data_IF_535842112887
#
_entry.id   IF_535842112887
#
_cell.length_a   1.000
_cell.length_b   1.000
_cell.length_c   1.000
_cell.angle_alpha   90.00
_cell.angle_beta   90.00
_cell.angle_gamma   90.00
#
_symmetry.space_group_name_H-M   'P 1'
#
loop_
_entity.id
_entity.type
_entity.pdbx_description
1 polymer ?
#
# COMPACT_ATOMS: atom_id res chain seq x y z
N UNK A 1 4.81 -27.87 -21.41
CA UNK A 1 4.32 -26.73 -21.89
C UNK A 1 3.93 -25.71 -20.91
N UNK A 2 5.40 -24.94 -20.79
CA UNK A 2 5.62 -23.89 -19.42
C UNK A 2 5.10 -22.90 -18.86
N UNK A 3 3.49 -23.08 -18.18
CA UNK A 3 2.39 -22.49 -17.54
C UNK A 3 3.52 -21.40 -16.82
N UNK A 4 4.61 -21.31 -16.98
CA UNK A 4 5.08 -19.74 -16.07
C UNK A 4 4.40 -18.65 -16.46
N UNK A 5 2.97 -18.70 -15.63
CA UNK A 5 1.81 -17.44 -15.80
C UNK A 5 3.36 -16.01 -15.58
N UNK A 6 3.56 -15.84 -16.67
CA UNK A 6 4.06 -14.39 -16.42
C UNK A 6 3.14 -13.12 -15.63
N UNK A 7 2.96 -13.20 -14.17
CA UNK A 7 2.37 -12.58 -13.79
C UNK A 7 2.74 -10.89 -14.34
N UNK A 8 1.85 -10.54 -15.01
CA UNK A 8 2.50 -8.43 -15.18
C UNK A 8 2.35 -7.66 -13.43
N UNK A 9 3.94 -7.79 -13.50
CA UNK A 9 4.61 -7.40 -11.97
C UNK A 9 4.63 -5.83 -11.57
N UNK A 10 4.31 -5.36 -13.30
CA UNK A 10 4.41 -3.56 -13.09
C UNK A 10 2.88 -3.59 -12.96
N UNK A 11 1.90 -3.92 -13.38
CA UNK A 11 0.52 -3.84 -12.80
C UNK A 11 0.49 -4.25 -11.41
N UNK A 12 0.58 -5.73 -10.97
CA UNK A 12 0.06 -6.16 -9.85
C UNK A 12 0.70 -5.33 -8.51
N UNK A 13 2.14 -5.02 -8.41
CA UNK A 13 2.95 -4.72 -7.13
C UNK A 13 2.11 -3.42 -7.00
N UNK A 14 2.52 -2.33 -8.12
CA UNK A 14 1.80 -0.61 -7.78
C UNK A 14 0.30 -1.22 -6.99
N UNK A 15 -0.42 -1.47 -7.70
CA UNK A 15 -2.01 -2.23 -7.04
C UNK A 15 -2.03 -2.37 -5.75
N UNK A 16 -1.13 -3.77 -5.86
CA UNK A 16 -1.31 -4.30 -4.03
C UNK A 16 -0.98 -2.98 -3.05
N UNK A 17 0.28 -2.39 -3.46
CA UNK A 17 0.97 -1.69 -2.14
C UNK A 17 0.08 -0.65 -2.56
N UNK A 18 -0.36 -0.23 -3.37
CA UNK A 18 -1.68 1.12 -3.94
C UNK A 18 -3.01 0.96 -2.36
N UNK A 19 -3.21 -0.58 -2.15
CA UNK A 19 -4.22 -0.64 -1.74
C UNK A 19 -4.04 -0.79 -0.22
N UNK A 20 -2.67 -1.47 0.39
CA UNK A 20 -1.99 -0.84 1.48
C UNK A 20 -2.26 0.58 1.95
N UNK A 21 -1.47 1.54 0.65
CA UNK A 21 -1.57 2.64 1.34
C UNK A 21 -2.77 3.12 1.56
N UNK A 22 -4.07 3.26 0.64
CA UNK A 22 -5.55 3.67 0.89
C UNK A 22 -5.88 2.90 2.28
N UNK A 23 -5.88 1.53 2.38
CA UNK A 23 -6.32 1.07 4.09
C UNK A 23 -5.42 1.75 5.37
N UNK A 24 -4.12 2.43 4.84
CA UNK A 24 -3.71 3.03 5.84
C UNK A 24 -3.60 4.23 6.50
N UNK A 25 -4.43 4.86 4.59
CA UNK A 25 -5.48 6.49 4.82
C UNK A 25 -6.44 5.92 5.63
N UNK A 26 -7.33 4.76 5.13
CA UNK A 26 -8.68 4.86 6.22
C UNK A 26 -8.46 4.30 7.35
N UNK A 27 -7.80 3.56 7.44
CA UNK A 27 -7.36 3.24 9.48
C UNK A 27 -6.97 4.84 9.70
N UNK A 28 -6.01 5.41 9.71
CA UNK A 28 -5.93 7.07 9.81
C UNK A 28 -6.72 7.52 10.51
N UNK A 29 -7.81 7.47 9.63
CA UNK A 29 -8.98 8.56 9.57
C UNK A 29 -10.08 7.88 10.82
N UNK A 30 -10.21 6.87 10.55
CA UNK A 30 -11.10 6.25 11.61
C UNK A 30 -10.53 6.23 13.11
N UNK A 31 -9.00 5.45 12.79
CA UNK A 31 -8.49 6.08 14.32
C UNK A 31 -8.57 7.74 14.88
N UNK A 32 -8.50 8.54 13.95
CA UNK A 32 -8.64 10.17 14.14
C UNK A 32 -9.76 10.66 14.64
N UNK A 33 -10.93 9.90 14.54
CA UNK A 33 -12.15 10.24 14.93
C UNK A 33 -12.50 9.81 16.54
N UNK A 34 -11.50 8.56 16.53
CA UNK A 34 -11.81 7.60 17.91
C UNK A 34 -10.44 8.45 19.01
N UNK A 35 -9.92 9.58 19.01
CA UNK A 35 -8.74 10.14 19.21
C UNK A 35 -7.53 9.27 19.66
N UNK A 36 -7.36 8.06 18.89
CA UNK A 36 -6.34 7.34 19.47
C UNK A 36 -5.53 7.69 18.64
N UNK A 37 -4.58 8.42 19.11
CA UNK A 37 -3.06 9.10 18.19
C UNK A 37 -2.23 7.80 17.98
N UNK A 38 -2.04 6.33 18.96
CA UNK A 38 -1.27 5.70 18.78
C UNK A 38 -1.41 4.90 17.55
N UNK A 39 -2.61 4.49 17.32
CA UNK A 39 -3.71 3.82 16.16
C UNK A 39 -3.51 4.51 15.13
N UNK A 40 -3.74 6.06 15.08
CA UNK A 40 -3.87 6.75 13.94
C UNK A 40 -2.46 7.25 13.50
N UNK A 41 -1.38 7.70 14.05
CA UNK A 41 0.05 7.73 13.46
C UNK A 41 0.55 6.19 13.22
N UNK A 42 0.53 5.09 13.88
CA UNK A 42 0.80 3.88 13.36
C UNK A 42 -0.25 3.37 11.85
N UNK A 43 -1.15 3.88 11.84
CA UNK A 43 -2.01 3.51 10.54
C UNK A 43 -1.46 4.50 8.93
N UNK A 44 -1.20 5.70 9.39
CA UNK A 44 -0.15 7.28 8.44
C UNK A 44 0.81 5.94 8.06
N UNK A 45 1.98 5.53 9.61
CA UNK A 45 2.98 4.72 8.75
C UNK A 45 3.12 4.14 7.64
N UNK A 46 1.90 3.14 7.73
CA UNK A 46 1.45 1.87 7.03
C UNK A 46 1.15 2.46 4.99
N UNK A 47 0.29 3.54 5.84
CA UNK A 47 -0.42 4.38 4.79
C UNK A 47 0.85 4.93 3.62
N UNK A 48 1.60 5.58 4.39
CA UNK A 48 3.24 6.17 3.75
C UNK A 48 4.04 5.06 3.36
N UNK A 49 4.47 3.96 3.97
CA UNK A 49 5.24 2.55 3.40
C UNK A 49 4.80 1.70 2.34
N UNK A 50 3.05 2.42 2.03
CA UNK A 50 2.42 1.70 1.05
C UNK A 50 2.50 2.33 -0.17
N UNK A 51 2.29 3.77 -0.11
CA UNK A 51 2.51 4.50 -1.09
C UNK A 51 3.87 4.72 -1.70
N UNK A 52 4.99 4.89 -1.25
CA UNK A 52 6.38 4.40 -1.01
C UNK A 52 6.61 3.12 -2.22
N UNK A 53 5.93 1.89 -2.02
CA UNK A 53 6.48 0.80 -1.96
C UNK A 53 5.83 0.80 -3.59
N UNK A 54 4.56 1.10 -3.61
CA UNK A 54 3.77 1.36 -4.54
C UNK A 54 4.63 2.46 -5.91
N UNK A 55 5.11 3.38 -5.63
CA UNK A 55 6.21 4.14 -6.74
C UNK A 55 7.34 3.44 -7.18
N UNK A 56 7.87 2.75 -5.95
CA UNK A 56 8.87 2.13 -5.97
C UNK A 56 8.89 1.18 -6.85
N UNK A 57 7.31 0.19 -6.62
CA UNK A 57 7.23 -1.34 -7.66
C UNK A 57 7.31 -0.47 -9.34
N UNK A 58 6.26 0.15 -9.20
CA UNK A 58 6.17 0.82 -10.60
C UNK A 58 7.67 1.43 -11.17
N UNK A 59 8.91 2.17 -10.75
CA UNK A 59 9.73 2.41 -10.90
C UNK A 59 10.55 0.93 -11.37
N UNK A 60 10.77 -0.28 -10.99
CA UNK A 60 11.07 -1.49 -10.86
C UNK A 60 10.29 -2.18 -11.66
N UNK A 61 9.30 -2.22 -12.37
CA UNK A 61 8.64 -3.37 -12.67
C UNK A 61 7.98 -2.91 -13.95
N UNK A 62 7.56 -1.54 -14.11
CA UNK A 62 6.88 -1.04 -14.98
C UNK A 62 7.59 -0.58 -16.44
#
# INVERSE_FOLDING_TARGET
METADSTDKGVGFPVLFGIVAVLGAVGMAVFGFTGDQLASGGALAVAMLGGALSVAAYHVYG
#
